data_IF_228875712739
#
_entry.id   IF_228875712739
#
_cell.length_a   1.000
_cell.length_b   1.000
_cell.length_c   1.000
_cell.angle_alpha   90.00
_cell.angle_beta   90.00
_cell.angle_gamma   90.00
#
_symmetry.space_group_name_H-M   'P 1'
#
loop_
_entity.id
_entity.type
_entity.pdbx_description
1 polymer ?
#
# COMPACT_ATOMS: atom_id res chain seq x y z
N UNK A 1 60.92 -6.84 -44.33
CA UNK A 1 61.25 -6.22 -42.94
C UNK A 1 59.82 -5.96 -42.49
N UNK A 2 59.05 -4.82 -43.46
CA UNK A 2 58.29 -3.77 -42.72
C UNK A 2 56.76 -4.76 -42.61
N UNK A 3 56.74 -5.11 -43.75
CA UNK A 3 55.23 -5.90 -43.96
C UNK A 3 55.46 -7.24 -42.89
N UNK A 4 56.44 -8.07 -42.44
CA UNK A 4 56.60 -9.00 -41.49
C UNK A 4 55.98 -8.65 -40.33
N UNK A 5 57.11 -7.69 -39.37
CA UNK A 5 56.56 -6.98 -38.64
C UNK A 5 55.15 -6.69 -38.29
N UNK A 6 54.38 -5.95 -39.28
CA UNK A 6 52.95 -5.29 -39.43
C UNK A 6 52.03 -6.56 -38.76
N UNK A 7 52.58 -8.15 -39.57
CA UNK A 7 51.30 -9.15 -39.72
C UNK A 7 52.07 -9.51 -38.10
N UNK A 8 52.81 -9.88 -37.42
CA UNK A 8 53.45 -10.44 -36.37
C UNK A 8 52.74 -9.78 -35.07
N UNK A 9 52.83 -7.89 -35.40
CA UNK A 9 51.80 -7.47 -34.41
C UNK A 9 50.36 -7.43 -34.36
N UNK A 10 49.70 -7.13 -35.29
CA UNK A 10 48.52 -7.87 -35.51
C UNK A 10 47.98 -8.91 -35.17
N UNK A 11 48.77 -9.88 -35.27
CA UNK A 11 48.64 -11.34 -34.50
C UNK A 11 48.64 -11.33 -33.12
N UNK A 12 49.51 -10.25 -32.28
CA UNK A 12 50.03 -10.20 -31.02
C UNK A 12 48.47 -9.04 -30.68
N UNK A 13 48.14 -8.42 -31.09
CA UNK A 13 47.02 -7.93 -30.91
C UNK A 13 45.59 -8.79 -30.72
N UNK A 14 45.73 -9.52 -32.16
CA UNK A 14 44.67 -10.30 -32.08
C UNK A 14 44.52 -11.38 -30.69
N UNK A 15 45.65 -12.13 -30.47
CA UNK A 15 45.59 -12.80 -29.44
C UNK A 15 45.54 -12.48 -27.88
N UNK A 16 46.05 -11.17 -27.65
CA UNK A 16 45.66 -10.22 -26.47
C UNK A 16 44.49 -9.96 -26.43
N UNK A 17 43.72 -9.58 -26.99
CA UNK A 17 41.96 -9.34 -27.12
C UNK A 17 41.36 -10.59 -27.25
N UNK A 18 41.55 -12.02 -27.13
CA UNK A 18 40.94 -12.85 -27.19
C UNK A 18 40.80 -13.81 -25.87
N UNK A 19 41.94 -13.70 -25.16
CA UNK A 19 42.01 -13.98 -23.80
C UNK A 19 40.93 -13.84 -22.91
N UNK A 20 40.45 -12.55 -22.48
CA UNK A 20 39.08 -12.48 -22.11
C UNK A 20 37.49 -12.97 -22.61
N UNK A 21 37.56 -13.74 -23.28
CA UNK A 21 35.92 -14.70 -23.71
C UNK A 21 36.25 -15.69 -23.67
N UNK A 22 37.38 -16.54 -22.41
CA UNK A 22 37.17 -18.02 -21.82
C UNK A 22 36.94 -17.91 -20.47
N UNK A 23 36.60 -16.44 -20.18
CA UNK A 23 35.87 -17.13 -18.52
C UNK A 23 34.20 -17.36 -18.47
N UNK A 24 33.97 -17.89 -19.60
CA UNK A 24 33.10 -19.08 -19.38
C UNK A 24 33.23 -20.66 -18.59
N UNK A 25 33.05 -20.33 -17.01
CA UNK A 25 33.12 -21.14 -15.95
C UNK A 25 32.39 -21.85 -16.01
N UNK A 26 33.15 -23.19 -16.73
CA UNK A 26 32.31 -24.51 -16.46
C UNK A 26 31.80 -24.53 -14.91
N UNK A 27 30.60 -23.91 -14.51
CA UNK A 27 29.66 -24.65 -13.20
C UNK A 27 30.19 -23.91 -11.56
N UNK A 28 29.72 -22.01 -12.47
CA UNK A 28 29.06 -21.17 -11.30
C UNK A 28 27.50 -21.25 -11.42
N UNK A 29 26.93 -21.80 -10.44
CA UNK A 29 25.53 -21.67 -9.98
C UNK A 29 25.29 -20.07 -10.11
N UNK A 30 24.65 -19.80 -10.61
CA UNK A 30 23.97 -18.89 -10.80
C UNK A 30 23.75 -18.09 -9.42
N UNK A 31 23.72 -16.99 -8.85
CA UNK A 31 24.10 -16.51 -7.68
C UNK A 31 22.32 -16.10 -7.50
N UNK A 32 21.40 -16.53 -6.21
CA UNK A 32 20.17 -16.42 -6.27
C UNK A 32 19.87 -14.96 -5.35
N UNK A 33 20.97 -15.13 -4.62
CA UNK A 33 20.82 -13.95 -3.64
C UNK A 33 22.50 -13.27 -3.65
N UNK A 34 22.45 -11.58 -3.35
CA UNK A 34 23.71 -10.86 -2.95
C UNK A 34 23.61 -10.00 -1.48
N UNK A 35 24.50 -9.86 -1.02
CA UNK A 35 25.17 -9.10 0.15
C UNK A 35 26.10 -8.08 -0.59
N UNK A 36 25.46 -7.31 -0.30
CA UNK A 36 26.72 -5.81 -1.15
C UNK A 36 27.18 -6.34 -2.53
N UNK A 37 28.01 -6.74 -2.81
CA UNK A 37 28.87 -7.52 -4.08
C UNK A 37 29.20 -8.99 -4.23
N UNK A 38 28.71 -9.75 -3.02
CA UNK A 38 28.73 -11.16 -2.29
C UNK A 38 28.11 -11.76 -3.04
N UNK A 39 28.01 -12.50 -3.78
CA UNK A 39 26.85 -13.19 -4.24
C UNK A 39 26.77 -14.77 -3.62
N UNK A 40 25.54 -15.11 -3.25
CA UNK A 40 25.40 -16.79 -2.84
C UNK A 40 24.47 -17.36 -3.65
N UNK A 41 24.74 -18.47 -4.12
CA UNK A 41 24.04 -19.57 -5.03
C UNK A 41 22.77 -20.34 -4.12
N UNK A 42 22.47 -19.84 -2.90
CA UNK A 42 21.15 -19.96 -2.22
C UNK A 42 20.78 -18.93 -1.66
N UNK A 43 19.48 -18.83 -1.35
CA UNK A 43 18.90 -17.65 -0.28
C UNK A 43 19.15 -17.79 1.32
N UNK A 44 19.55 -19.46 1.37
CA UNK A 44 19.74 -20.31 2.93
C UNK A 44 21.34 -19.64 3.11
N UNK A 45 22.24 -19.92 2.32
CA UNK A 45 23.29 -19.59 2.38
C UNK A 45 23.70 -18.01 2.79
N UNK A 46 23.01 -17.41 2.06
CA UNK A 46 22.81 -15.52 2.19
C UNK A 46 22.62 -14.86 3.46
N UNK A 47 20.93 -15.93 4.17
CA UNK A 47 20.84 -15.82 5.52
C UNK A 47 21.94 -16.09 6.46
N UNK A 48 22.64 -17.50 5.95
CA UNK A 48 23.50 -17.84 7.46
C UNK A 48 24.53 -17.26 7.58
N UNK A 49 25.66 -16.30 5.68
CA UNK A 49 26.47 -15.02 5.77
C UNK A 49 26.29 -13.77 6.25
N UNK A 50 24.53 -13.48 6.66
CA UNK A 50 24.47 -12.56 6.68
C UNK A 50 25.07 -11.80 7.89
N UNK A 51 25.31 -10.60 8.35
CA UNK A 51 25.86 -10.07 9.45
C UNK A 51 24.11 -9.04 10.06
N UNK A 52 24.82 -8.77 11.07
CA UNK A 52 23.41 -7.90 11.60
C UNK A 52 23.28 -6.33 11.53
N UNK A 53 21.77 -6.34 10.58
CA UNK A 53 21.31 -5.32 9.88
C UNK A 53 21.25 -5.04 8.81
N UNK A 54 22.38 -6.22 7.93
CA UNK A 54 22.48 -6.16 5.95
C UNK A 54 20.94 -6.80 5.73
N UNK A 55 21.41 -6.68 4.45
CA UNK A 55 20.39 -6.53 3.25
C UNK A 55 20.83 -7.85 2.58
N UNK A 56 19.57 -9.06 2.02
CA UNK A 56 20.10 -9.91 1.07
C UNK A 56 18.99 -9.27 0.12
N UNK A 57 19.52 -9.10 -0.92
CA UNK A 57 18.59 -8.60 -2.11
C UNK A 57 18.86 -10.36 -3.32
N UNK A 58 17.37 -10.75 -3.44
CA UNK A 58 17.52 -11.63 -4.42
C UNK A 58 17.79 -11.17 -5.83
N UNK A 59 18.37 -12.40 -6.71
CA UNK A 59 18.63 -11.74 -7.75
C UNK A 59 18.07 -12.99 -8.62
N UNK A 60 17.49 -14.01 -8.32
CA UNK A 60 16.48 -14.71 -8.84
C UNK A 60 15.84 -15.60 -8.06
N UNK A 61 14.46 -16.28 -8.52
CA UNK A 61 13.53 -16.91 -7.46
C UNK A 61 14.25 -18.10 -6.55
N UNK A 62 13.71 -17.88 -5.47
CA UNK A 62 14.51 -19.00 -4.28
C UNK A 62 13.80 -19.64 -3.74
N UNK A 63 14.56 -20.63 -3.48
CA UNK A 63 13.73 -21.70 -2.56
C UNK A 63 14.48 -22.05 -1.49
N UNK A 64 13.42 -22.37 -0.10
CA UNK A 64 14.00 -22.37 1.15
C UNK A 64 13.37 -23.99 1.55
N UNK A 65 13.40 -24.08 3.17
CA UNK A 65 13.09 -25.07 3.91
C UNK A 65 12.49 -24.73 4.67
N UNK A 66 11.03 -25.53 5.04
CA UNK A 66 10.36 -24.96 6.69
C UNK A 66 11.62 -25.23 7.56
N UNK A 67 11.91 -24.33 8.59
CA UNK A 67 12.47 -23.87 9.90
C UNK A 67 13.86 -22.87 9.15
N UNK A 68 13.40 -22.33 8.56
CA UNK A 68 14.52 -21.51 7.75
C UNK A 68 14.52 -20.16 9.22
N UNK A 69 15.99 -20.69 10.04
CA UNK A 69 15.98 -18.87 10.83
C UNK A 69 16.98 -17.80 11.02
N UNK A 70 16.31 -17.23 11.29
CA UNK A 70 16.14 -15.61 11.57
C UNK A 70 16.75 -15.55 13.06
N UNK A 71 18.14 -15.12 13.25
CA UNK A 71 18.66 -15.49 14.95
C UNK A 71 19.21 -13.94 15.29
N UNK A 72 18.69 -13.40 14.26
CA UNK A 72 19.62 -11.55 14.08
C UNK A 72 18.40 -10.66 13.10
N UNK A 73 19.14 -9.62 13.31
CA UNK A 73 18.54 -8.42 12.35
C UNK A 73 18.89 -8.77 11.18
N UNK A 74 17.81 -8.72 10.51
CA UNK A 74 17.93 -9.25 8.82
C UNK A 74 16.78 -8.21 7.70
N UNK A 75 17.49 -8.11 6.76
CA UNK A 75 16.42 -7.42 5.78
C UNK A 75 16.21 -8.32 4.36
N UNK A 76 15.42 -9.41 4.38
CA UNK A 76 15.56 -9.28 2.60
C UNK A 76 14.80 -8.22 1.32
N UNK A 77 15.59 -8.16 0.60
CA UNK A 77 15.33 -7.43 -0.43
C UNK A 77 14.59 -8.56 -1.52
N UNK A 78 13.44 -8.49 -1.69
CA UNK A 78 12.73 -9.35 -2.54
C UNK A 78 12.77 -9.16 -4.28
N UNK A 79 12.96 -7.48 -4.63
CA UNK A 79 13.56 -7.38 -5.84
C UNK A 79 13.04 -8.15 -7.37
N UNK A 80 11.44 -7.90 -6.78
CA UNK A 80 10.67 -8.39 -7.77
C UNK A 80 10.46 -10.27 -7.78
N UNK A 81 11.90 -10.54 -7.05
CA UNK A 81 11.46 -12.54 -7.12
C UNK A 81 10.63 -13.00 -6.36
N UNK A 82 9.93 -14.54 -6.10
CA UNK A 82 9.27 -15.38 -5.37
C UNK A 82 10.44 -16.35 -4.59
N UNK A 83 9.88 -15.95 -3.15
CA UNK A 83 10.83 -17.55 -2.79
C UNK A 83 9.67 -18.22 -2.33
N UNK A 84 9.81 -19.74 -2.21
CA UNK A 84 8.90 -20.85 -2.21
C UNK A 84 9.53 -21.87 -0.85
N UNK A 85 8.67 -22.22 -0.42
CA UNK A 85 9.21 -23.49 0.20
C UNK A 85 9.03 -24.63 -0.10
N UNK A 86 10.17 -25.31 -0.21
CA UNK A 86 10.27 -26.72 -0.86
C UNK A 86 10.45 -27.84 -0.15
N UNK A 87 10.49 -28.08 0.82
CA UNK A 87 10.96 -29.21 2.03
C UNK A 87 9.98 -28.81 2.70
N UNK A 88 9.16 -30.02 3.44
CA UNK A 88 8.49 -29.70 3.99
C UNK A 88 7.89 -30.45 5.38
N UNK A 89 8.32 -29.59 6.16
CA UNK A 89 8.36 -30.07 7.79
C UNK A 89 6.96 -29.39 8.12
N UNK A 90 6.95 -29.77 9.87
CA UNK A 90 5.77 -29.45 10.70
C UNK A 90 5.69 -27.64 11.27
N UNK A 91 6.73 -27.35 10.48
CA UNK A 91 7.68 -25.74 11.33
C UNK A 91 6.98 -24.90 10.14
N UNK A 92 7.32 -23.70 10.53
CA UNK A 92 6.82 -22.27 9.71
C UNK A 92 7.91 -22.21 8.70
N UNK A 93 7.86 -21.52 8.02
CA UNK A 93 8.84 -21.44 6.52
C UNK A 93 10.09 -20.39 7.31
N UNK A 94 9.70 -19.57 8.18
CA UNK A 94 10.69 -18.54 8.98
C UNK A 94 10.14 -18.91 10.28
N UNK A 95 11.44 -18.77 11.43
CA UNK A 95 11.53 -18.68 12.70
C UNK A 95 12.38 -17.91 13.27
N UNK A 96 11.35 -16.70 13.47
CA UNK A 96 12.45 -15.35 14.12
C UNK A 96 12.62 -15.72 15.71
N UNK A 97 13.73 -15.05 15.88
CA UNK A 97 14.05 -15.67 17.23
C UNK A 97 15.35 -14.64 17.91
N UNK A 98 15.09 -15.13 19.14
CA UNK A 98 16.68 -14.36 19.77
C UNK A 98 16.22 -12.64 19.90
N UNK A 99 15.29 -12.03 19.68
CA UNK A 99 15.21 -10.52 19.72
C UNK A 99 15.35 -10.31 18.22
N UNK A 100 15.42 -11.10 17.20
CA UNK A 100 16.00 -10.55 15.78
C UNK A 100 14.62 -9.89 15.11
N UNK A 101 15.00 -8.52 14.30
CA UNK A 101 14.15 -8.21 13.49
C UNK A 101 13.77 -8.59 12.17
N UNK A 102 13.31 -9.62 11.70
CA UNK A 102 13.07 -9.69 10.52
C UNK A 102 12.59 -8.56 9.19
N UNK A 103 13.02 -8.06 7.96
CA UNK A 103 12.55 -6.73 7.67
C UNK A 103 12.15 -7.67 6.06
N UNK A 104 10.90 -7.33 5.53
CA UNK A 104 10.89 -7.78 3.89
C UNK A 104 10.68 -6.56 3.53
N UNK A 105 11.40 -6.41 2.02
CA UNK A 105 11.36 -5.05 1.32
C UNK A 105 11.04 -5.63 0.02
N UNK A 106 10.95 -5.30 -1.27
CA UNK A 106 10.57 -5.09 -2.54
C UNK A 106 11.16 -4.14 -3.14
N UNK A 107 12.57 -3.80 -3.67
CA UNK A 107 12.47 -2.80 -4.59
C UNK A 107 12.29 -3.31 -6.21
N UNK A 108 11.98 -4.25 -6.35
CA UNK A 108 11.35 -4.78 -7.72
C UNK A 108 9.88 -4.33 -7.44
N UNK A 109 9.33 -5.13 -8.29
CA UNK A 109 7.38 -4.95 -8.51
C UNK A 109 7.11 -6.17 -8.56
N UNK A 110 6.33 -6.87 -7.71
CA UNK A 110 5.75 -8.20 -7.32
C UNK A 110 6.38 -9.35 -6.49
N UNK A 111 7.81 -8.89 -5.56
CA UNK A 111 8.10 -9.79 -5.12
C UNK A 111 7.27 -10.23 -4.43
N UNK A 112 7.23 -11.78 -4.08
CA UNK A 112 6.86 -12.59 -2.66
C UNK A 112 7.41 -13.67 -1.74
N UNK A 113 7.24 -13.54 -0.99
CA UNK A 113 7.38 -14.94 -0.27
C UNK A 113 6.03 -15.75 -0.27
N UNK A 114 6.15 -17.13 -1.13
CA UNK A 114 5.02 -17.85 -1.17
C UNK A 114 5.16 -19.42 -0.61
N UNK A 115 4.72 -19.35 0.56
CA UNK A 115 4.87 -20.13 1.98
C UNK A 115 4.34 -21.29 1.79
N UNK A 116 3.06 -21.42 0.88
CA UNK A 116 2.36 -22.71 1.19
C UNK A 116 1.29 -22.21 2.51
N UNK A 117 1.52 -23.02 3.41
CA UNK A 117 1.29 -23.32 4.46
C UNK A 117 2.06 -22.64 5.85
N UNK A 118 2.89 -22.67 5.34
CA UNK A 118 4.61 -22.38 6.19
C UNK A 118 4.74 -20.71 6.84
N UNK A 119 3.94 -20.20 6.99
CA UNK A 119 4.14 -18.49 7.56
C UNK A 119 4.98 -18.38 8.36
N UNK A 120 5.41 -16.87 9.11
CA UNK A 120 6.25 -16.61 9.83
C UNK A 120 6.24 -16.87 11.08
N UNK A 121 6.81 -17.79 11.67
CA UNK A 121 6.84 -17.21 13.49
C UNK A 121 7.42 -16.55 14.03
N UNK A 122 7.21 -15.48 15.35
CA UNK A 122 8.15 -15.03 15.97
C UNK A 122 7.93 -15.15 17.35
N UNK A 123 9.31 -15.81 17.68
CA UNK A 123 9.40 -15.63 19.27
C UNK A 123 10.08 -14.35 20.09
N UNK A 124 9.22 -14.06 20.89
CA UNK A 124 9.79 -12.56 21.04
C UNK A 124 11.04 -11.93 20.09
N UNK A 125 10.29 -11.11 19.30
CA UNK A 125 11.33 -11.09 18.36
C UNK A 125 10.17 -10.58 17.00
N UNK A 126 10.99 -9.47 16.30
CA UNK A 126 10.35 -8.26 15.56
C UNK A 126 10.24 -8.52 13.76
N UNK A 127 8.79 -8.39 13.53
CA UNK A 127 8.99 -8.17 11.93
C UNK A 127 8.46 -7.16 11.20
N UNK A 128 9.26 -6.39 10.32
CA UNK A 128 9.01 -5.40 9.58
C UNK A 128 8.36 -5.56 7.85
N UNK A 129 7.54 -5.46 8.04
CA UNK A 129 7.06 -5.54 6.31
C UNK A 129 7.39 -3.89 5.59
N UNK A 130 7.74 -3.50 4.55
CA UNK A 130 8.10 -2.32 4.11
C UNK A 130 7.99 -2.76 3.04
N UNK A 131 7.31 -3.84 2.35
CA UNK A 131 6.74 -3.74 0.76
C UNK A 131 7.09 -5.47 0.49
N UNK A 132 6.62 -6.02 -0.84
CA UNK A 132 6.42 -7.04 -1.52
C UNK A 132 4.82 -7.75 -0.94
N UNK A 133 4.77 -8.95 -1.54
CA UNK A 133 3.66 -9.68 -1.21
C UNK A 133 4.21 -11.17 -0.25
N UNK A 134 3.29 -11.04 1.05
CA UNK A 134 3.58 -12.18 2.14
C UNK A 134 1.99 -13.25 2.08
N UNK A 135 2.29 -14.25 1.32
CA UNK A 135 0.73 -15.39 1.03
C UNK A 135 1.31 -16.52 1.72
N UNK A 136 0.11 -17.26 2.68
CA UNK A 136 -0.20 -18.21 2.89
C UNK A 136 -1.63 -18.54 2.45
N UNK A 137 -1.30 -19.94 2.13
CA UNK A 137 -2.88 -20.51 1.09
C UNK A 137 -2.97 -21.90 1.74
N UNK A 138 -3.09 -22.83 2.76
CA UNK A 138 -3.15 -23.72 3.13
C UNK A 138 -4.59 -24.45 2.20
N UNK A 139 -4.65 -25.72 2.00
CA UNK A 139 -5.54 -26.37 1.31
C UNK A 139 -6.64 -26.51 2.21
N UNK A 140 -6.30 -26.57 3.07
CA UNK A 140 -7.41 -26.53 4.75
C UNK A 140 -8.12 -25.52 5.02
N UNK A 141 -9.11 -25.02 5.60
CA UNK A 141 -9.02 -23.67 6.23
C UNK A 141 -8.43 -24.28 7.85
N UNK A 142 -7.75 -22.74 8.43
CA UNK A 142 -7.36 -23.04 9.83
C UNK A 142 -5.99 -23.83 9.93
N UNK A 143 -5.61 -24.50 8.55
CA UNK A 143 -4.35 -25.42 8.82
C UNK A 143 -2.63 -24.65 8.08
N UNK A 144 -2.46 -23.32 8.55
CA UNK A 144 -1.51 -22.21 8.53
C UNK A 144 -1.91 -21.21 8.85
N UNK A 145 -0.94 -19.92 9.35
CA UNK A 145 -1.09 -18.23 9.12
C UNK A 145 0.17 -17.85 8.75
N UNK A 146 -0.28 -16.30 7.97
CA UNK A 146 0.44 -15.93 7.22
C UNK A 146 1.93 -15.53 8.34
N UNK A 147 1.31 -14.92 9.33
CA UNK A 147 2.39 -14.50 10.73
C UNK A 147 1.64 -14.81 11.81
N UNK A 148 2.88 -15.74 12.92
CA UNK A 148 2.34 -15.93 14.24
C UNK A 148 3.13 -15.60 15.23
N UNK A 149 3.03 -14.81 16.24
CA UNK A 149 3.60 -14.13 16.80
C UNK A 149 2.99 -14.50 18.95
N UNK A 150 4.36 -15.17 19.35
CA UNK A 150 4.17 -15.49 21.06
C UNK A 150 5.38 -14.70 21.62
N UNK A 151 4.99 -14.43 22.97
CA UNK A 151 6.09 -13.77 23.84
C UNK A 151 5.91 -12.30 23.52
N UNK A 152 6.84 -11.44 23.80
CA UNK A 152 7.09 -10.09 23.30
C UNK A 152 7.14 -9.84 21.92
N UNK A 153 6.68 -9.85 21.22
CA UNK A 153 6.56 -9.82 19.90
C UNK A 153 6.26 -8.54 18.69
N UNK A 154 6.70 -8.19 18.11
CA UNK A 154 6.26 -6.97 17.63
C UNK A 154 6.21 -7.29 15.60
N UNK A 155 5.11 -6.36 15.22
CA UNK A 155 4.95 -6.28 13.82
C UNK A 155 4.60 -4.79 13.39
N UNK A 156 5.73 -4.14 12.62
CA UNK A 156 4.95 -3.32 12.18
C UNK A 156 5.18 -3.24 10.62
N UNK A 157 4.19 -2.53 10.07
CA UNK A 157 3.73 -2.80 8.11
C UNK A 157 3.55 -1.39 7.52
N UNK A 158 4.32 -0.74 6.96
CA UNK A 158 4.43 0.70 6.11
C UNK A 158 3.96 0.66 4.75
N UNK A 159 4.20 -0.66 4.59
CA UNK A 159 3.53 -1.34 2.72
C UNK A 159 3.65 -2.78 2.77
N UNK A 160 3.88 -3.38 1.43
CA UNK A 160 3.36 -4.34 0.97
C UNK A 160 2.10 -4.98 1.42
N UNK A 161 1.91 -6.49 0.81
CA UNK A 161 0.69 -7.19 0.61
C UNK A 161 0.60 -8.40 1.69
N UNK A 162 0.04 -8.33 3.06
CA UNK A 162 0.03 -9.62 3.45
C UNK A 162 -1.47 -10.65 3.14
N UNK A 163 -1.31 -11.68 2.64
CA UNK A 163 -2.49 -12.43 2.22
C UNK A 163 -2.44 -14.00 2.67
N UNK A 164 -3.77 -13.68 3.59
CA UNK A 164 -4.34 -15.08 3.89
C UNK A 164 -5.62 -15.86 3.35
N UNK A 165 -5.49 -17.23 2.46
CA UNK A 165 -6.27 -17.94 2.01
C UNK A 165 -6.70 -18.75 2.82
N UNK A 166 -8.07 -18.94 3.12
CA UNK A 166 -8.14 -20.08 4.46
C UNK A 166 -7.45 -20.16 5.64
N UNK A 167 -7.15 -19.21 6.25
CA UNK A 167 -6.56 -19.32 7.36
C UNK A 167 -6.50 -17.48 7.43
N UNK A 168 -5.92 -17.34 8.89
CA UNK A 168 -5.84 -15.36 9.24
C UNK A 168 -4.48 -14.71 8.47
N UNK A 169 -4.37 -13.55 8.79
CA UNK A 169 -3.06 -13.33 8.49
C UNK A 169 -2.26 -12.83 9.70
N UNK A 170 -2.72 -13.27 10.42
CA UNK A 170 -1.83 -12.87 12.24
C UNK A 170 -2.95 -14.16 13.10
N UNK A 171 -2.08 -14.03 13.62
CA UNK A 171 -2.14 -15.49 15.05
C UNK A 171 -1.53 -14.79 16.23
N UNK A 172 -2.18 -14.39 17.61
CA UNK A 172 -1.52 -14.16 18.47
C UNK A 172 -2.20 -14.55 19.87
N UNK A 173 -1.87 -13.66 20.98
CA UNK A 173 -2.58 -13.59 22.47
C UNK A 173 -1.95 -15.05 23.07
N UNK A 174 -1.00 -15.37 22.74
CA UNK A 174 -0.21 -16.97 23.35
C UNK A 174 0.90 -15.50 24.42
N UNK A 175 1.46 -16.49 25.64
CA UNK A 175 1.83 -15.19 26.85
C UNK A 175 3.27 -13.99 26.28
N UNK A 176 3.18 -13.26 26.98
CA UNK A 176 3.57 -11.94 26.76
C UNK A 176 2.57 -11.12 25.55
N UNK A 177 3.38 -10.14 25.25
CA UNK A 177 2.88 -8.84 24.78
C UNK A 177 2.68 -8.79 23.10
N UNK A 178 1.84 -9.22 22.42
CA UNK A 178 1.89 -9.04 20.48
C UNK A 178 1.31 -7.73 20.34
N UNK A 179 2.03 -6.88 20.15
CA UNK A 179 2.20 -5.31 19.52
C UNK A 179 1.98 -5.80 17.61
N UNK A 180 1.03 -4.80 16.97
CA UNK A 180 1.03 -4.92 15.45
C UNK A 180 0.35 -3.73 15.71
N UNK A 181 1.35 -2.84 14.76
CA UNK A 181 1.21 -1.45 14.14
C UNK A 181 1.38 -1.52 12.25
N UNK A 182 0.26 -1.24 12.24
CA UNK A 182 -0.12 -1.02 10.47
C UNK A 182 -0.38 -0.05 10.16
N UNK A 183 0.25 0.42 9.41
CA UNK A 183 0.41 2.05 8.97
C UNK A 183 -0.12 2.49 7.54
N UNK A 184 0.02 0.72 6.55
CA UNK A 184 0.36 1.10 5.38
C UNK A 184 -0.14 -0.15 4.49
N UNK A 185 -0.14 0.05 3.29
CA UNK A 185 -0.81 -1.60 2.75
C UNK A 185 -1.56 -2.16 2.50
N UNK A 186 -1.56 -3.50 2.27
CA UNK A 186 -2.90 -4.69 2.13
C UNK A 186 -2.89 -5.55 3.04
N UNK A 187 -4.12 -5.62 3.54
CA UNK A 187 -4.48 -6.81 4.66
C UNK A 187 -5.11 -7.19 4.11
N UNK A 188 -5.11 -9.14 3.70
CA UNK A 188 -6.37 -9.73 2.51
C UNK A 188 -6.50 -11.12 3.71
N UNK A 189 -7.74 -11.05 3.62
CA UNK A 189 -8.21 -12.40 4.59
C UNK A 189 -9.09 -12.96 4.17
N UNK A 190 -9.23 -13.95 3.15
CA UNK A 190 -10.36 -14.17 1.81
C UNK A 190 -11.04 -15.80 1.96
N UNK A 191 -11.89 -16.06 1.39
CA UNK A 191 -12.86 -17.41 1.19
C UNK A 191 -12.67 -18.08 2.63
N UNK A 192 -12.63 -19.07 3.09
CA UNK A 192 -12.51 -19.87 4.07
C UNK A 192 -11.84 -19.44 5.17
N UNK A 193 -11.17 -18.49 5.35
CA UNK A 193 -10.65 -17.59 6.37
C UNK A 193 -11.31 -16.96 7.50
N UNK A 194 -11.03 -17.84 8.64
CA UNK A 194 -10.93 -17.33 10.04
C UNK A 194 -11.69 -15.71 10.43
N UNK A 195 -10.12 -15.47 10.41
CA UNK A 195 -10.06 -13.91 10.96
C UNK A 195 -8.84 -13.15 10.62
N UNK A 196 -9.20 -11.67 9.88
CA UNK A 196 -7.47 -10.99 9.78
C UNK A 196 -6.97 -11.37 11.02
N UNK A 197 -7.27 -11.37 12.00
CA UNK A 197 -6.42 -11.43 13.24
C UNK A 197 -7.26 -12.08 14.60
N UNK A 198 -6.64 -13.53 14.15
CA UNK A 198 -6.35 -14.74 15.06
C UNK A 198 -5.97 -14.30 16.61
N UNK A 199 -7.13 -14.25 17.02
CA UNK A 199 -6.32 -14.52 18.87
C UNK A 199 -6.53 -15.66 19.77
N UNK A 200 -5.67 -16.26 20.71
CA UNK A 200 -5.94 -17.31 21.36
C UNK A 200 -5.45 -17.09 22.61
N UNK A 201 -6.97 -16.66 23.48
CA UNK A 201 -7.31 -16.35 24.81
C UNK A 201 -6.56 -17.34 25.94
N UNK A 202 -6.17 -18.55 25.26
CA UNK A 202 -5.80 -19.67 26.04
C UNK A 202 -4.69 -19.60 27.24
N UNK A 203 -3.83 -18.39 26.55
CA UNK A 203 -2.38 -18.74 27.39
C UNK A 203 -2.14 -17.39 27.93
N UNK A 204 -3.39 -16.83 28.45
CA UNK A 204 -2.94 -15.24 29.66
C UNK A 204 -1.94 -14.25 28.73
N UNK A 205 -1.93 -13.93 27.06
CA UNK A 205 -1.43 -13.01 26.85
C UNK A 205 -2.37 -11.67 26.40
N UNK A 206 -1.72 -11.01 25.66
CA UNK A 206 -2.83 -9.90 24.98
C UNK A 206 -2.07 -9.56 24.13
N UNK A 207 -3.01 -8.98 23.31
CA UNK A 207 -3.01 -8.71 21.92
C UNK A 207 -3.08 -7.20 21.68
N UNK A 208 -2.21 -6.55 21.09
CA UNK A 208 -2.17 -5.10 20.83
C UNK A 208 -2.50 -4.88 19.50
N UNK A 209 -3.82 -4.49 18.78
CA UNK A 209 -3.70 -3.96 16.94
C UNK A 209 -4.08 -2.59 16.78
N UNK A 210 -3.44 -1.84 16.49
CA UNK A 210 -3.69 -0.84 15.29
C UNK A 210 -3.35 -0.75 13.91
N UNK A 211 -4.45 -0.43 13.10
CA UNK A 211 -4.78 0.01 12.01
C UNK A 211 -4.53 1.26 11.68
N UNK A 212 -4.15 1.89 10.77
CA UNK A 212 -4.04 3.33 10.86
C UNK A 212 -3.56 3.52 8.97
N UNK A 213 -3.40 5.02 8.85
CA UNK A 213 -2.95 5.75 7.65
C UNK A 213 -3.49 4.88 6.30
N UNK A 214 -2.78 4.73 5.21
CA UNK A 214 -3.67 4.50 4.33
C UNK A 214 -3.95 2.67 3.82
N UNK A 215 -3.84 2.02 4.76
CA UNK A 215 -3.83 0.65 5.09
C UNK A 215 -5.25 -0.10 4.18
N UNK A 216 -5.17 -0.83 3.80
CA UNK A 216 -6.32 -1.03 2.95
C UNK A 216 -6.76 -2.82 3.74
N UNK A 217 -7.89 -2.67 4.35
CA UNK A 217 -8.74 -3.94 4.63
C UNK A 217 -9.31 -4.55 3.26
N UNK A 218 -9.03 -5.87 2.76
CA UNK A 218 -10.02 -6.99 2.30
C UNK A 218 -10.32 -8.12 3.00
N UNK A 219 -11.34 -8.17 3.04
CA UNK A 219 -12.13 -9.69 3.80
C UNK A 219 -13.35 -9.89 3.30
N UNK A 220 -14.30 -9.51 1.92
CA UNK A 220 -15.02 -10.42 1.55
C UNK A 220 -14.47 -10.91 0.48
N UNK A 221 -15.19 -12.36 0.68
CA UNK A 221 -14.88 -13.65 -0.39
C UNK A 221 -15.60 -12.66 -2.06
N UNK A 222 -15.33 -13.87 -2.61
CA UNK A 222 -15.55 -13.93 -4.40
C UNK A 222 -17.29 -13.76 -4.08
N UNK A 223 -17.98 -13.69 -3.12
CA UNK A 223 -19.81 -13.72 -3.09
C UNK A 223 -19.98 -12.90 -2.80
N UNK A 224 -18.94 -12.13 -1.50
CA UNK A 224 -18.98 -10.74 -1.14
C UNK A 224 -19.91 -10.82 -0.07
N UNK A 225 -19.31 -11.94 0.48
CA UNK A 225 -19.70 -12.20 2.04
C UNK A 225 -18.68 -11.72 3.31
N UNK A 226 -18.82 -10.50 4.12
CA UNK A 226 -17.97 -9.90 4.59
C UNK A 226 -17.23 -11.03 5.59
N UNK A 227 -15.86 -11.09 5.84
CA UNK A 227 -15.18 -11.94 7.08
C UNK A 227 -14.83 -10.89 8.23
N UNK A 228 -14.65 -11.92 9.60
CA UNK A 228 -14.38 -10.74 10.50
C UNK A 228 -12.85 -10.20 10.55
N UNK A 229 -13.13 -9.17 10.99
CA UNK A 229 -11.44 -8.56 11.51
C UNK A 229 -10.75 -9.36 12.81
N UNK A 230 -11.28 -9.73 13.56
CA UNK A 230 -10.84 -10.95 14.51
C UNK A 230 -11.69 -11.80 15.17
N UNK A 231 -11.36 -12.78 15.71
CA UNK A 231 -11.68 -13.82 15.95
C UNK A 231 -12.28 -14.17 17.40
N UNK A 232 -11.34 -13.59 18.43
CA UNK A 232 -11.70 -13.95 19.71
C UNK A 232 -11.28 -13.19 20.45
N UNK A 233 -11.02 -11.80 20.71
CA UNK A 233 -10.14 -10.61 21.06
C UNK A 233 -11.30 -10.65 22.69
N UNK A 234 -10.72 -10.71 23.92
CA UNK A 234 -11.73 -10.35 24.98
C UNK A 234 -10.77 -10.04 25.93
N UNK A 235 -11.06 -9.23 27.19
CA UNK A 235 -11.12 -8.13 28.45
C UNK A 235 -9.53 -7.07 27.90
N UNK A 236 -8.23 -8.34 27.95
CA UNK A 236 -7.03 -7.37 27.72
C UNK A 236 -6.52 -7.04 26.95
N UNK A 237 -7.19 -7.19 25.35
CA UNK A 237 -7.14 -7.24 23.93
C UNK A 237 -7.60 -5.94 23.35
N UNK A 238 -6.48 -5.16 22.98
CA UNK A 238 -6.84 -3.74 22.45
C UNK A 238 -6.63 -3.79 21.03
N UNK A 239 -7.80 -3.87 20.35
CA UNK A 239 -7.87 -3.75 18.93
C UNK A 239 -8.67 -2.33 18.01
N UNK A 240 -7.50 -1.61 17.89
CA UNK A 240 -8.01 -0.30 17.13
C UNK A 240 -7.61 0.06 15.80
N UNK A 241 -8.83 0.64 14.93
CA UNK A 241 -8.47 1.28 13.34
C UNK A 241 -8.98 2.25 13.83
N UNK A 242 -8.22 3.08 13.54
CA UNK A 242 -8.24 4.72 13.29
C UNK A 242 -7.94 5.44 12.03
N UNK A 243 -7.39 4.83 10.78
CA UNK A 243 -7.22 5.25 9.32
C UNK A 243 -7.52 4.12 8.51
N UNK A 244 -7.69 4.34 7.40
CA UNK A 244 -7.17 3.39 5.83
C UNK A 244 -8.48 3.10 5.58
N UNK A 245 -8.58 1.85 4.57
CA UNK A 245 -9.99 1.36 4.15
C UNK A 245 -10.01 0.61 4.60
N UNK A 246 -11.87 0.05 4.40
CA UNK A 246 -12.34 -1.91 4.34
C UNK A 246 -13.17 -1.94 3.19
N UNK A 247 -12.91 -2.75 2.97
CA UNK A 247 -14.29 -3.90 2.07
C UNK A 247 -15.43 -4.04 3.04
N UNK A 248 -15.06 -4.71 3.87
CA UNK A 248 -15.96 -4.83 5.29
C UNK A 248 -16.43 -3.91 6.19
N UNK A 249 -17.53 -4.19 6.50
CA UNK A 249 -17.65 -3.34 7.95
C UNK A 249 -17.17 -3.65 9.43
N UNK A 250 -16.64 -2.52 9.98
CA UNK A 250 -15.30 -2.62 10.34
C UNK A 250 -15.37 -1.84 11.95
N UNK A 251 -16.50 -1.14 11.79
CA UNK A 251 -16.94 0.00 12.69
C UNK A 251 -16.82 -0.43 14.11
N UNK A 252 -17.27 -1.12 14.43
CA UNK A 252 -17.38 -1.63 16.11
C UNK A 252 -15.86 -1.62 16.68
N UNK A 253 -14.42 -1.92 15.67
CA UNK A 253 -13.13 -1.63 16.14
C UNK A 253 -12.79 -0.06 16.09
N UNK A 254 -13.68 0.69 15.60
CA UNK A 254 -13.32 2.33 15.26
C UNK A 254 -13.46 3.13 16.71
N UNK A 255 -12.85 4.19 17.32
CA UNK A 255 -12.67 5.61 17.83
C UNK A 255 -14.30 6.23 17.91
N UNK A 256 -14.71 5.98 18.55
CA UNK A 256 -16.50 6.28 18.64
C UNK A 256 -16.59 7.96 18.37
N UNK A 257 -15.66 8.59 18.43
CA UNK A 257 -15.69 9.99 17.27
C UNK A 257 -14.99 10.29 15.68
N UNK A 258 -13.85 9.00 15.64
CA UNK A 258 -13.38 9.02 14.71
C UNK A 258 -14.64 8.42 12.85
N UNK A 259 -14.70 9.71 12.30
CA UNK A 259 -15.52 9.82 10.89
C UNK A 259 -14.93 7.86 10.51
N UNK A 260 -16.53 7.49 10.05
CA UNK A 260 -16.35 6.41 8.73
C UNK A 260 -17.70 6.96 7.73
N UNK A 261 -17.02 6.55 6.47
CA UNK A 261 -17.57 7.24 5.52
C UNK A 261 -17.93 5.92 4.55
N UNK A 262 -19.01 5.63 3.96
CA UNK A 262 -19.56 4.51 3.31
C UNK A 262 -19.60 5.03 1.86
N UNK A 263 -18.59 4.41 0.70
CA UNK A 263 -18.91 4.54 -0.65
C UNK A 263 -20.03 3.73 -1.66
N UNK A 264 -20.33 4.73 -2.62
CA UNK A 264 -21.42 3.46 -3.18
C UNK A 264 -20.86 2.51 -3.50
N UNK A 265 -19.64 2.19 -4.06
CA UNK A 265 -18.47 0.80 -4.10
C UNK A 265 -18.57 -0.20 -3.15
N UNK A 266 -19.54 0.18 -1.73
CA UNK A 266 -19.39 -0.54 -0.59
C UNK A 266 -18.23 -0.52 0.54
N UNK A 267 -17.46 0.77 -0.09
CA UNK A 267 -16.27 0.66 1.02
C UNK A 267 -16.20 1.40 1.96
N UNK A 268 -15.36 1.10 3.02
CA UNK A 268 -15.52 1.89 4.43
C UNK A 268 -14.26 2.63 4.11
N UNK A 269 -14.47 3.84 4.73
CA UNK A 269 -13.21 4.90 4.89
C UNK A 269 -13.24 5.23 5.89
N UNK A 270 -12.32 4.94 6.92
CA UNK A 270 -11.99 5.59 8.45
C UNK A 270 -11.00 6.47 8.83
N UNK A 271 -11.21 7.37 9.96
CA UNK A 271 -10.81 8.31 9.93
C UNK A 271 -10.94 9.51 8.85
N UNK A 272 -10.31 10.76 9.83
CA UNK A 272 -10.48 12.13 9.08
C UNK A 272 -10.14 11.92 7.96
N UNK A 273 -8.55 11.48 7.68
CA UNK A 273 -8.16 11.50 6.15
C UNK A 273 -8.49 11.02 4.88
N UNK A 274 -8.82 9.56 5.44
CA UNK A 274 -9.67 8.43 4.37
C UNK A 274 -10.57 9.14 4.11
N UNK A 275 -12.05 9.40 5.32
CA UNK A 275 -12.99 10.16 4.82
C UNK A 275 -13.04 11.37 3.85
N UNK A 276 -11.99 12.46 4.66
CA UNK A 276 -12.19 13.38 3.40
C UNK A 276 -11.56 12.65 1.68
N UNK A 277 -10.13 11.99 1.72
CA UNK A 277 -10.04 11.57 0.41
C UNK A 277 -11.06 11.27 -0.30
N UNK A 278 -12.46 10.33 0.26
CA UNK A 278 -13.38 9.66 -0.69
C UNK A 278 -13.91 10.66 -1.04
N UNK A 279 -14.83 11.47 -0.01
CA UNK A 279 -15.73 12.58 -0.20
C UNK A 279 -15.16 13.71 -2.08
N UNK A 280 -13.93 13.76 -1.36
CA UNK A 280 -13.25 14.80 -2.70
C UNK A 280 -13.07 13.81 -4.14
N UNK A 281 -13.15 12.84 -4.04
CA UNK A 281 -12.45 12.04 -4.98
C UNK A 281 -13.84 11.57 -5.81
N UNK A 282 -15.39 11.60 -4.72
CA UNK A 282 -16.76 10.76 -5.43
C UNK A 282 -17.08 12.00 -6.84
N UNK A 283 -17.51 11.50 -7.13
CA UNK A 283 -18.28 11.84 -8.97
C UNK A 283 -19.48 12.50 -8.94
N UNK A 284 -19.87 13.82 -9.50
CA UNK A 284 -21.08 14.23 -9.54
C UNK A 284 -22.19 13.29 -9.57
N UNK A 285 -23.52 13.47 -8.34
CA UNK A 285 -24.46 12.66 -8.50
C UNK A 285 -24.28 11.22 -7.65
N UNK A 286 -23.25 11.25 -7.25
CA UNK A 286 -22.45 10.10 -6.29
C UNK A 286 -23.25 10.14 -4.93
N UNK A 287 -23.37 9.39 -3.95
CA UNK A 287 -23.91 9.62 -2.91
C UNK A 287 -23.09 8.99 -1.91
N UNK A 288 -22.43 9.30 -0.82
CA UNK A 288 -21.48 9.03 0.02
C UNK A 288 -22.48 9.31 1.40
N UNK A 289 -22.18 8.41 2.63
CA UNK A 289 -23.01 7.85 3.92
C UNK A 289 -21.86 8.02 4.97
N UNK A 290 -21.66 9.04 5.97
CA UNK A 290 -21.21 8.97 7.16
C UNK A 290 -22.01 8.09 7.88
N UNK A 291 -21.49 6.90 8.21
CA UNK A 291 -22.22 6.07 9.14
C UNK A 291 -21.63 5.70 10.60
N UNK A 292 -20.22 6.23 11.08
CA UNK A 292 -20.19 6.96 12.37
C UNK A 292 -19.31 7.82 13.12
N UNK A 293 -19.22 8.16 13.60
CA UNK A 293 -18.44 9.19 14.20
C UNK A 293 -18.58 10.63 13.79
N UNK A 294 -17.50 12.06 13.46
CA UNK A 294 -18.18 13.09 14.00
C UNK A 294 -16.94 13.35 12.27
N UNK A 295 -17.56 14.04 11.40
CA UNK A 295 -17.84 14.61 10.36
C UNK A 295 -17.37 16.09 9.87
N UNK A 296 -16.28 16.95 9.82
CA UNK A 296 -15.88 17.98 8.92
C UNK A 296 -15.25 17.90 7.57
N UNK A 297 -16.22 17.34 6.61
CA UNK A 297 -16.14 17.34 5.11
C UNK A 297 -15.83 18.26 4.52
N UNK A 298 -14.73 18.62 3.72
CA UNK A 298 -14.29 19.33 3.06
C UNK A 298 -13.46 19.28 1.67
N UNK A 299 -13.89 20.29 1.03
CA UNK A 299 -13.36 20.25 -0.60
C UNK A 299 -14.46 19.61 -1.25
N UNK A 300 -15.79 19.01 -0.82
CA UNK A 300 -17.07 18.06 -1.54
C UNK A 300 -17.48 18.75 -3.08
N UNK A 301 -16.97 17.83 -3.77
CA UNK A 301 -17.53 18.41 -5.48
C UNK A 301 -19.02 18.75 -5.19
N UNK A 302 -19.33 19.99 -6.33
CA UNK A 302 -20.58 20.05 -6.99
C UNK A 302 -21.44 18.58 -7.41
N UNK A 303 -22.60 19.03 -6.87
CA UNK A 303 -23.66 17.36 -6.93
C UNK A 303 -23.45 16.05 -6.35
N UNK A 304 -22.16 16.16 -5.37
CA UNK A 304 -21.68 14.64 -4.51
C UNK A 304 -22.87 15.42 -2.99
N UNK A 305 -23.84 14.06 -3.00
CA UNK A 305 -24.79 13.89 -1.68
C UNK A 305 -24.04 13.36 -0.44
N UNK A 306 -24.03 14.00 0.04
CA UNK A 306 -23.86 13.25 1.43
C UNK A 306 -25.31 12.91 2.75
N UNK A 307 -25.04 11.81 2.89
CA UNK A 307 -26.24 11.26 3.66
C UNK A 307 -25.26 10.87 5.12
N UNK A 308 -26.05 11.08 6.32
CA UNK A 308 -25.58 11.03 7.86
C UNK A 308 -26.53 10.16 8.37
N UNK A 309 -25.95 9.15 8.77
CA UNK A 309 -27.06 8.08 8.78
C UNK A 309 -26.27 7.42 10.48
N UNK A 310 -25.22 8.38 11.30
CA UNK A 310 -24.68 8.43 12.39
C UNK A 310 -25.51 9.10 13.57
N UNK A 311 -25.21 8.71 14.87
CA UNK A 311 -25.50 9.86 15.64
C UNK A 311 -24.55 11.37 15.75
N UNK A 312 -23.37 11.01 14.81
CA UNK A 312 -22.17 12.10 14.40
C UNK A 312 -22.87 13.19 14.31
N UNK A 313 -21.84 14.42 14.38
CA UNK A 313 -22.26 15.72 13.71
C UNK A 313 -21.38 15.77 12.22
N UNK A 314 -22.35 15.79 11.42
CA UNK A 314 -21.57 15.77 9.77
C UNK A 314 -21.82 17.77 9.40
N UNK A 315 -20.44 18.02 8.88
CA UNK A 315 -20.65 19.08 8.53
C UNK A 315 -20.10 19.07 6.86
N UNK A 316 -20.55 19.71 5.69
CA UNK A 316 -19.91 19.67 3.72
C UNK A 316 -19.85 21.14 3.80
N UNK A 317 -18.11 21.47 3.41
CA UNK A 317 -18.02 23.00 2.77
C UNK A 317 -18.16 23.97 3.91
N UNK A 318 -18.41 23.95 5.13
CA UNK A 318 -19.36 24.61 5.71
C UNK A 318 -20.36 24.88 5.97
N UNK A 319 -21.03 24.04 5.45
CA UNK A 319 -22.67 24.27 6.07
C UNK A 319 -23.45 23.99 7.51
N UNK A 320 -24.74 23.97 7.59
CA UNK A 320 -24.74 23.82 8.92
C UNK A 320 -25.22 21.97 8.95
N UNK A 321 -25.25 21.84 9.98
CA UNK A 321 -24.67 20.53 10.36
C UNK A 321 -25.95 19.22 9.64
N UNK A 322 -25.65 18.94 9.07
CA UNK A 322 -26.17 17.46 8.39
C UNK A 322 -26.90 16.46 9.14
N UNK A 323 -28.16 16.31 9.34
CA UNK A 323 -29.15 15.70 9.95
C UNK A 323 -29.41 14.02 10.07
N UNK A 324 -29.61 13.40 10.17
CA UNK A 324 -30.50 12.49 9.63
C UNK A 324 -31.68 12.18 8.99
N UNK A 325 -31.60 11.49 7.66
CA UNK A 325 -32.95 11.54 7.06
C UNK A 325 -32.71 12.94 6.02
N UNK A 326 -31.65 13.35 6.79
CA UNK A 326 -31.73 15.07 5.24
C UNK A 326 -30.46 15.09 4.74
N UNK A 327 -29.80 14.33 3.58
CA UNK A 327 -28.68 14.40 3.15
C UNK A 327 -28.65 15.90 2.23
N UNK A 328 -27.27 16.32 2.17
CA UNK A 328 -27.14 17.23 1.72
C UNK A 328 -26.88 17.19 0.16
N UNK A 329 -26.88 17.79 -0.70
CA UNK A 329 -25.98 17.71 -2.03
C UNK A 329 -25.57 19.08 -1.74
N UNK A 330 -24.40 19.05 -2.79
CA UNK A 330 -23.43 20.25 -2.84
C UNK A 330 -23.90 21.00 -4.08
N UNK A 331 -24.79 22.34 -4.04
CA UNK A 331 -25.20 23.00 -4.81
C UNK A 331 -23.95 23.27 -6.04
N UNK A 332 -24.26 23.53 -7.00
CA UNK A 332 -23.96 24.25 -7.96
C UNK A 332 -23.94 26.02 -8.02
N UNK A 333 -23.13 26.68 -7.95
CA UNK A 333 -22.72 28.01 -7.75
C UNK A 333 -22.76 28.57 -8.88
N UNK A 334 -23.61 29.12 -9.49
CA UNK A 334 -23.94 29.86 -10.84
C UNK A 334 -23.50 31.67 -10.32
N UNK A 335 -21.84 32.37 -10.61
CA UNK A 335 -21.91 33.85 -10.43
C UNK A 335 -22.85 34.26 -11.45
N UNK A 336 -24.27 34.67 -11.18
CA UNK A 336 -24.43 35.77 -11.62
C UNK A 336 -23.80 37.04 -12.40
N UNK A 337 -23.05 37.38 -12.92
CA UNK A 337 -22.65 38.91 -13.46
C UNK A 337 -24.08 39.43 -13.61
N UNK A 338 -24.70 40.72 -12.58
CA UNK A 338 -25.47 41.31 -12.95
C UNK A 338 -24.60 42.99 -13.68
N UNK A 339 -24.40 42.63 -15.04
CA UNK A 339 -24.51 44.22 -15.36
C UNK A 339 -26.15 44.91 -15.68
N UNK A 340 -26.32 45.74 -15.01
CA UNK A 340 -27.29 46.12 -14.89
C UNK A 340 -27.26 47.27 -15.74
N UNK A 341 -27.94 47.52 -16.66
CA UNK A 341 -28.25 48.22 -18.21
C UNK A 341 -29.48 49.39 -17.41
N UNK A 342 -29.31 50.50 -17.26
CA UNK A 342 -29.88 51.20 -16.83
C UNK A 342 -30.83 51.72 -17.86
N UNK A 343 -32.29 51.01 -18.45
CA UNK A 343 -32.70 51.97 -19.52
C UNK A 343 -33.51 52.77 -19.51
N UNK A 344 -32.87 54.66 -19.70
CA UNK A 344 -33.33 55.20 -19.41
C UNK A 344 -34.74 55.43 -20.59
N UNK A 345 -35.75 55.91 -20.34
CA UNK A 345 -36.56 55.99 -21.71
C UNK A 345 -35.99 57.62 -22.20
N UNK A 346 -36.11 57.60 -23.53
CA UNK A 346 -36.49 58.82 -24.70
C UNK A 346 -36.78 58.79 -25.68
N UNK A 347 -37.77 59.27 -25.86
CA UNK A 347 -39.40 59.46 -27.24
C UNK A 347 -38.05 60.49 -28.22
N UNK A 348 -37.76 59.75 -28.82
CA UNK A 348 -37.75 60.66 -30.27
C UNK A 348 -37.01 59.68 -31.96
N UNK A 349 -37.94 59.81 -32.58
CA UNK A 349 -37.39 58.93 -34.29
C UNK A 349 -36.94 60.20 -35.10
N UNK A 350 -35.46 59.65 -35.74
CA UNK A 350 -34.45 60.32 -36.44
C UNK A 350 -33.46 59.12 -37.48
N UNK A 351 -33.86 59.05 -38.51
CA UNK A 351 -32.30 58.28 -39.32
C UNK A 351 -31.19 58.49 -39.12
N UNK A 352 -29.97 57.56 -39.34
CA UNK A 352 -28.80 57.79 -39.22
C UNK A 352 -28.02 58.85 -40.25
N UNK A 353 -26.89 59.63 -39.84
CA UNK A 353 -26.00 60.17 -40.71
C UNK A 353 -24.56 60.14 -40.13
N UNK A 354 -23.36 59.60 -40.43
CA UNK A 354 -22.41 59.58 -40.56
C UNK A 354 -21.35 60.09 -39.51
N UNK A 355 -19.87 59.17 -39.02
CA UNK A 355 -18.87 59.64 -38.72
C UNK A 355 -18.49 61.04 -38.42
N UNK A 356 -17.31 61.33 -37.32
CA UNK A 356 -16.13 61.37 -37.51
C UNK A 356 -15.97 61.52 -35.99
N UNK A 357 -14.19 61.15 -35.80
CA UNK A 357 -13.28 60.68 -34.68
C UNK A 357 -13.25 61.98 -33.46
N UNK A 358 -13.01 61.02 -32.38
CA UNK A 358 -12.02 62.45 -31.62
C UNK A 358 -11.55 61.12 -30.08
N UNK A 359 -10.29 60.43 -30.93
CA UNK A 359 -9.13 60.76 -29.93
C UNK A 359 -9.18 60.45 -27.73
N UNK A 360 -8.50 59.62 -27.11
CA UNK A 360 -7.36 58.85 -27.83
C UNK A 360 -6.93 57.83 -26.95
N UNK A 361 -5.90 56.80 -27.46
CA UNK A 361 -4.70 56.92 -27.44
C UNK A 361 -4.41 55.74 -25.68
N UNK A 362 -4.31 54.48 -26.09
CA UNK A 362 -3.18 53.45 -26.70
C UNK A 362 -1.71 53.43 -25.16
N UNK A 363 -1.18 53.15 -24.80
CA UNK A 363 -0.24 51.33 -25.45
C UNK A 363 0.39 50.82 -24.49
N UNK A 364 -0.15 49.33 -24.45
CA UNK A 364 1.03 48.60 -25.30
C UNK A 364 2.44 48.62 -24.35
N UNK A 365 2.79 47.46 -23.86
CA UNK A 365 4.64 47.05 -23.54
C UNK A 365 4.42 45.41 -23.43
N UNK A 366 4.61 44.57 -24.51
CA UNK A 366 4.77 43.25 -24.22
C UNK A 366 6.23 43.08 -23.62
N UNK A 367 6.56 42.07 -23.15
CA UNK A 367 7.67 40.79 -23.74
C UNK A 367 8.20 39.44 -22.45
N UNK A 368 8.43 38.52 -23.45
CA UNK A 368 8.87 37.48 -23.08
C UNK A 368 9.89 36.88 -21.42
N UNK A 369 9.33 36.01 -21.53
CA UNK A 369 10.72 34.35 -21.13
C UNK A 369 10.36 32.79 -21.55
N UNK A 370 10.80 32.74 -22.27
CA UNK A 370 10.88 31.15 -22.88
C UNK A 370 11.99 29.86 -21.90
N UNK A 371 11.54 29.30 -21.61
CA UNK A 371 12.52 28.02 -21.73
C UNK A 371 11.03 27.23 -20.41
N UNK A 372 11.09 25.92 -20.67
CA UNK A 372 11.39 25.21 -21.64
C UNK A 372 10.81 23.75 -21.64
N UNK A 373 10.51 23.21 -22.93
CA UNK A 373 9.96 22.00 -23.37
C UNK A 373 11.01 20.91 -23.52
N UNK A 374 11.16 19.73 -23.05
CA UNK A 374 11.46 18.43 -23.21
C UNK A 374 10.59 17.30 -23.22
N UNK A 375 10.00 17.14 -24.90
CA UNK A 375 8.99 15.81 -24.93
C UNK A 375 10.15 14.83 -25.45
N UNK A 376 10.62 14.18 -25.28
CA UNK A 376 11.58 13.30 -26.15
C UNK A 376 10.55 12.38 -27.12
N UNK A 377 11.25 12.12 -27.94
CA UNK A 377 10.76 11.38 -29.56
C UNK A 377 11.06 10.14 -29.22
N UNK A 378 10.30 9.00 -29.34
CA UNK A 378 10.39 7.94 -29.93
C UNK A 378 10.38 7.89 -31.24
N UNK A 379 11.24 6.90 -32.01
CA UNK A 379 11.03 5.92 -32.79
C UNK A 379 12.82 5.34 -33.40
N UNK A 380 12.45 4.40 -33.49
CA UNK A 380 12.96 3.01 -34.14
C UNK A 380 14.10 3.26 -35.55
N UNK A 381 14.94 2.91 -34.97
CA UNK A 381 15.55 1.65 -35.83
C UNK A 381 16.80 0.33 -35.25
#
# INVERSE_FOLDING_TARGET
MKKLLATILALVMAIGVTTTAWADGEGTTANVAKIGETGYATLADAIAAAQAGETIVLLADAAINSNTQITRNVAIDLNGKTVTVTTVGSQNAFEVQNGATFTIKDSGTGGKLDLGKFGIMLMNSKLKIEGGEIKVSPANPGAGVVVAAIGDSEVTMTGGKVVATNTACFNAGYFGTQTFNISGGTLESKDASTALMGISNNYGGHTEMTISGDTQVVMKDAAGNAGSLVSDATGNDVIKVVGGTSDSDITAYTEATAPVVLTGDGTYHIGTTAANAAVRNAASGETVTVVKGNAALTDVPVGVTVANNGAGTVTVNGSGAITEGNPYTVPARYYYNSTTTDTKADDTKGSPKTFDAGMGIYAVSALLSVTGMACVGRKKF
#
